data_IF_870627579935
#
_entry.id   IF_870627579935
#
_cell.length_a   1.000
_cell.length_b   1.000
_cell.length_c   1.000
_cell.angle_alpha   90.00
_cell.angle_beta   90.00
_cell.angle_gamma   90.00
#
_symmetry.space_group_name_H-M   'P 1'
#
loop_
_entity.id
_entity.type
_entity.pdbx_description
1 polymer ?
#
# COMPACT_ATOMS: atom_id res chain seq x y z
N UNK A 1 -18.79 -34.21 80.23
CA UNK A 1 -19.96 -34.30 79.29
C UNK A 1 -18.81 -33.10 78.13
N UNK A 2 -18.41 -33.07 77.29
CA UNK A 2 -17.86 -31.83 76.64
C UNK A 2 -18.50 -32.29 74.86
N UNK A 3 -19.19 -31.50 74.56
CA UNK A 3 -19.63 -31.84 73.35
C UNK A 3 -19.01 -31.04 72.46
N UNK A 4 -18.05 -31.84 71.59
CA UNK A 4 -17.52 -31.30 70.03
C UNK A 4 -18.58 -30.70 69.18
N UNK A 5 -18.78 -29.76 68.37
CA UNK A 5 -19.22 -29.04 67.09
C UNK A 5 -18.15 -29.72 65.98
N UNK A 6 -18.82 -30.65 64.90
CA UNK A 6 -18.06 -30.70 63.50
C UNK A 6 -18.57 -29.53 62.84
N UNK A 7 -17.65 -28.89 62.14
CA UNK A 7 -17.87 -27.63 61.28
C UNK A 7 -17.81 -28.52 59.93
N UNK A 8 -18.98 -28.41 59.17
CA UNK A 8 -18.03 -29.36 57.63
C UNK A 8 -17.83 -27.57 56.60
N UNK A 9 -16.54 -27.66 56.39
CA UNK A 9 -16.43 -26.74 55.35
C UNK A 9 -16.90 -26.86 53.91
N UNK A 10 -17.27 -26.25 53.78
CA UNK A 10 -17.82 -26.60 52.17
C UNK A 10 -17.33 -25.39 51.31
N UNK A 11 -16.37 -26.13 50.27
CA UNK A 11 -16.06 -25.55 49.43
C UNK A 11 -16.79 -25.25 48.17
N UNK A 12 -16.95 -23.78 47.30
CA UNK A 12 -17.72 -23.94 46.12
C UNK A 12 -16.29 -24.61 45.19
N UNK A 13 -17.17 -25.38 44.51
CA UNK A 13 -16.55 -26.12 43.18
C UNK A 13 -17.32 -25.37 42.16
N UNK A 14 -16.67 -24.23 41.70
CA UNK A 14 -17.17 -23.27 40.86
C UNK A 14 -16.00 -22.57 40.34
N UNK A 15 -14.79 -22.67 39.92
CA UNK A 15 -13.85 -22.27 38.97
C UNK A 15 -13.81 -22.47 37.88
N UNK A 16 -14.42 -21.72 36.58
CA UNK A 16 -14.52 -21.78 35.37
C UNK A 16 -12.88 -21.28 34.85
N UNK A 17 -12.15 -22.25 34.58
CA UNK A 17 -11.30 -21.81 33.88
C UNK A 17 -11.45 -20.55 32.68
N UNK A 18 -10.97 -19.49 33.65
CA UNK A 18 -10.86 -18.05 32.87
C UNK A 18 -9.56 -18.85 31.59
N UNK A 19 -9.49 -19.58 30.11
CA UNK A 19 -8.92 -19.47 29.16
C UNK A 19 -8.39 -18.37 29.10
N UNK A 20 -6.84 -18.36 29.70
CA UNK A 20 -5.97 -16.67 29.64
C UNK A 20 -6.00 -16.74 27.79
N UNK A 21 -6.44 -15.33 27.83
CA UNK A 21 -6.66 -14.77 25.90
C UNK A 21 -5.00 -14.65 26.11
N UNK A 22 -4.36 -15.62 25.32
CA UNK A 22 -3.02 -15.94 24.83
C UNK A 22 -2.70 -15.07 24.44
N UNK A 23 -1.86 -13.92 23.92
CA UNK A 23 -1.82 -12.79 23.19
C UNK A 23 -0.78 -13.58 21.45
N UNK A 24 -1.22 -13.03 20.47
CA UNK A 24 -1.20 -12.95 19.17
C UNK A 24 0.27 -13.48 19.11
N UNK A 25 0.61 -14.46 18.44
CA UNK A 25 1.75 -15.22 17.63
C UNK A 25 2.19 -14.21 16.79
N UNK A 26 3.75 -13.93 17.10
CA UNK A 26 4.53 -13.26 15.66
C UNK A 26 4.86 -14.48 15.15
N UNK A 27 5.54 -14.08 13.94
CA UNK A 27 6.53 -14.92 13.15
C UNK A 27 7.60 -15.36 14.16
N UNK A 28 7.78 -16.65 13.54
CA UNK A 28 9.18 -17.29 14.49
C UNK A 28 10.59 -16.84 14.12
N UNK A 29 11.68 -16.66 14.68
CA UNK A 29 13.27 -16.04 14.19
C UNK A 29 13.63 -16.57 12.74
N UNK A 30 13.08 -17.79 12.53
CA UNK A 30 13.65 -18.67 11.71
C UNK A 30 12.79 -17.95 9.66
N UNK A 31 11.44 -18.05 10.40
CA UNK A 31 10.03 -17.31 9.06
C UNK A 31 11.18 -15.43 8.98
N UNK A 32 11.22 -15.27 10.11
CA UNK A 32 11.14 -13.88 9.84
C UNK A 32 13.03 -13.75 9.14
N UNK A 33 14.05 -14.41 9.06
CA UNK A 33 15.15 -14.80 8.35
C UNK A 33 14.78 -15.09 7.23
N UNK A 34 13.96 -16.42 6.75
CA UNK A 34 14.00 -16.30 5.23
C UNK A 34 14.57 -17.36 5.06
N UNK A 35 15.27 -18.48 3.96
CA UNK A 35 15.93 -17.13 2.79
C UNK A 35 14.21 -17.04 2.42
N UNK A 36 14.43 -15.64 1.69
CA UNK A 36 13.63 -14.98 0.67
C UNK A 36 14.14 -14.41 -0.02
N UNK A 37 13.86 -14.48 -1.49
CA UNK A 37 14.31 -13.75 -2.88
C UNK A 37 14.89 -11.98 -2.69
N UNK A 38 16.15 -11.92 -2.93
CA UNK A 38 15.91 -10.29 -3.19
C UNK A 38 15.37 -9.81 -3.48
N UNK A 39 14.70 -8.52 -3.28
CA UNK A 39 13.99 -7.59 -4.49
C UNK A 39 14.77 -6.98 -5.48
N UNK A 40 15.97 -7.33 -5.26
CA UNK A 40 17.24 -6.48 -6.29
C UNK A 40 17.31 -8.06 -7.05
N UNK A 41 17.41 -7.52 -8.13
CA UNK A 41 18.10 -8.39 -8.86
C UNK A 41 20.13 -8.72 -8.86
N UNK A 42 19.94 -9.72 -9.06
CA UNK A 42 21.38 -10.38 -8.59
C UNK A 42 22.93 -8.79 -9.72
N UNK A 43 23.49 -8.22 -8.65
CA UNK A 43 24.28 -7.07 -9.24
C UNK A 43 23.54 -5.75 -9.70
N UNK A 44 22.26 -5.87 -9.32
CA UNK A 44 21.22 -4.45 -9.89
C UNK A 44 21.53 -3.78 -8.34
N UNK A 45 21.12 -2.49 -8.90
CA UNK A 45 20.97 -0.59 -8.42
C UNK A 45 19.49 -0.67 -7.65
N UNK A 46 18.51 -1.24 -8.78
CA UNK A 46 17.10 -0.61 -8.73
C UNK A 46 16.27 -1.61 -9.32
N UNK A 47 15.33 -1.53 -9.06
CA UNK A 47 14.00 -2.86 -9.68
C UNK A 47 13.77 -2.30 -10.90
N UNK A 48 13.91 -3.60 -12.11
CA UNK A 48 14.06 -3.33 -13.66
C UNK A 48 12.76 -2.49 -14.33
N UNK A 49 11.27 -2.65 -13.17
CA UNK A 49 10.03 -2.07 -13.51
C UNK A 49 10.32 -0.52 -13.39
N UNK A 50 11.08 -0.28 -13.26
CA UNK A 50 11.79 1.67 -13.10
C UNK A 50 12.29 2.01 -14.42
N UNK A 51 12.71 1.21 -15.30
CA UNK A 51 13.72 1.17 -16.22
C UNK A 51 12.50 2.20 -17.30
N UNK A 52 13.29 3.33 -17.89
CA UNK A 52 12.29 4.70 -19.05
C UNK A 52 12.12 5.71 -18.15
N UNK A 53 12.54 5.80 -16.99
CA UNK A 53 13.02 7.33 -16.57
C UNK A 53 13.78 7.86 -16.70
N UNK A 54 14.72 7.55 -16.91
CA UNK A 54 16.05 8.47 -17.67
C UNK A 54 15.76 8.73 -18.59
N UNK A 55 15.80 7.73 -19.67
CA UNK A 55 14.96 7.94 -21.20
C UNK A 55 13.96 9.13 -21.63
N UNK A 56 13.15 9.20 -20.41
CA UNK A 56 11.96 9.77 -20.86
C UNK A 56 12.24 11.23 -19.75
N UNK A 57 12.92 11.54 -19.30
CA UNK A 57 13.63 12.78 -18.88
C UNK A 57 14.44 13.48 -19.03
N UNK A 58 15.38 12.47 -19.35
CA UNK A 58 16.58 13.07 -20.90
C UNK A 58 16.05 13.76 -22.42
N UNK A 59 15.17 12.92 -22.93
CA UNK A 59 14.46 13.13 -24.15
C UNK A 59 13.37 13.48 -24.86
N UNK A 60 12.19 13.70 -23.12
CA UNK A 60 10.98 14.04 -23.68
C UNK A 60 10.91 15.30 -22.32
N UNK A 61 11.44 16.20 -22.80
CA UNK A 61 11.27 17.65 -22.42
C UNK A 61 10.00 18.22 -21.94
N UNK A 62 9.09 17.73 -23.35
CA UNK A 62 7.23 18.22 -22.77
C UNK A 62 6.82 17.54 -21.70
N UNK A 63 6.87 16.24 -21.76
CA UNK A 63 6.48 15.50 -20.84
C UNK A 63 7.45 16.08 -19.04
N UNK A 64 8.26 16.41 -18.84
CA UNK A 64 9.33 17.12 -17.99
C UNK A 64 8.45 17.93 -17.85
N UNK A 65 8.14 19.19 -18.64
CA UNK A 65 8.01 20.88 -18.67
C UNK A 65 6.00 20.33 -17.57
N UNK A 66 5.60 19.49 -18.20
CA UNK A 66 4.42 18.74 -17.64
C UNK A 66 4.32 18.70 -16.25
N UNK A 67 5.22 17.56 -15.80
CA UNK A 67 5.41 17.11 -14.65
C UNK A 67 5.61 18.22 -13.78
N UNK A 68 6.41 18.77 -14.08
CA UNK A 68 6.79 20.23 -13.12
C UNK A 68 5.79 20.82 -13.15
N UNK A 69 4.62 21.25 -13.97
CA UNK A 69 3.20 22.17 -13.85
C UNK A 69 2.61 21.49 -13.24
N UNK A 70 2.05 20.29 -13.44
CA UNK A 70 1.22 19.34 -12.20
C UNK A 70 1.54 19.52 -11.01
N UNK A 71 2.95 19.70 -10.92
CA UNK A 71 3.47 19.72 -9.15
C UNK A 71 2.84 21.27 -8.72
N UNK A 72 3.33 22.41 -9.69
CA UNK A 72 3.04 23.79 -9.11
C UNK A 72 1.56 23.59 -9.33
N UNK A 73 0.77 23.31 -10.16
CA UNK A 73 -0.44 23.52 -9.87
C UNK A 73 -1.42 22.95 -8.74
N UNK A 74 -0.84 21.47 -8.41
CA UNK A 74 -1.45 20.96 -7.29
C UNK A 74 -1.28 21.51 -5.97
N UNK A 75 -0.16 21.75 -5.27
CA UNK A 75 0.80 22.26 -4.63
C UNK A 75 0.42 23.89 -4.21
N UNK A 76 0.48 24.10 -4.88
CA UNK A 76 -0.85 25.90 -4.74
C UNK A 76 -1.84 26.34 -5.30
N UNK A 77 -2.63 24.68 -5.71
CA UNK A 77 -4.28 24.70 -5.69
C UNK A 77 -4.75 24.44 -4.60
N UNK A 78 -4.03 23.51 -3.42
CA UNK A 78 -4.01 22.53 -2.52
C UNK A 78 -4.85 23.41 -1.75
N UNK A 79 -6.11 22.64 -1.01
CA UNK A 79 -7.13 23.15 -0.16
C UNK A 79 -6.40 23.06 1.21
N UNK A 80 -6.81 23.83 2.51
CA UNK A 80 -6.17 24.01 3.97
C UNK A 80 -6.05 22.18 3.83
N UNK A 81 -7.30 21.69 3.88
CA UNK A 81 -7.84 20.72 4.33
C UNK A 81 -6.67 19.16 3.71
N UNK A 82 -6.06 19.79 2.37
CA UNK A 82 -5.58 18.74 1.58
C UNK A 82 -3.73 19.18 2.23
N UNK A 83 -3.82 20.45 2.76
CA UNK A 83 -2.56 20.57 3.10
C UNK A 83 -2.07 19.91 4.19
N UNK A 84 -3.03 20.12 5.08
CA UNK A 84 -3.16 19.41 6.73
C UNK A 84 -3.03 18.15 6.45
N UNK A 85 -3.98 17.10 5.44
CA UNK A 85 -3.98 15.48 5.30
C UNK A 85 -2.20 15.70 4.92
N UNK A 86 -2.09 16.30 3.97
CA UNK A 86 -0.38 15.91 3.34
C UNK A 86 0.91 15.94 4.23
N UNK A 87 0.38 17.01 5.07
CA UNK A 87 1.72 16.82 6.02
C UNK A 87 0.87 15.54 7.41
N UNK A 88 0.25 15.18 7.81
CA UNK A 88 -0.09 14.46 8.42
C UNK A 88 0.87 12.75 8.18
N UNK A 89 0.00 12.78 6.73
CA UNK A 89 1.24 11.41 5.86
C UNK A 89 2.30 11.32 5.69
N UNK A 90 3.07 12.69 5.92
CA UNK A 90 4.06 12.77 5.89
C UNK A 90 4.82 12.34 7.12
N UNK A 91 4.44 12.32 8.17
CA UNK A 91 4.66 11.92 9.81
C UNK A 91 4.29 10.86 10.23
N UNK A 92 3.20 9.97 9.49
CA UNK A 92 2.39 9.22 10.48
C UNK A 92 3.21 7.91 9.22
N UNK A 93 3.34 6.66 10.19
CA UNK A 93 3.47 5.42 9.76
C UNK A 93 2.16 5.57 8.28
N UNK A 94 2.06 4.74 7.60
CA UNK A 94 1.79 4.36 6.15
C UNK A 94 0.76 3.43 6.46
N UNK A 95 0.42 2.73 7.43
CA UNK A 95 -0.39 1.93 7.85
C UNK A 95 -1.24 2.86 9.02
N UNK A 96 -1.39 3.60 9.37
CA UNK A 96 -1.49 4.66 10.32
C UNK A 96 -2.65 5.26 9.16
N UNK A 97 -1.86 5.89 7.85
CA UNK A 97 -2.11 6.81 6.84
C UNK A 97 -3.22 6.05 6.43
N UNK A 98 -3.30 4.43 6.08
CA UNK A 98 -4.08 3.52 5.48
C UNK A 98 -5.11 3.26 6.23
N UNK A 99 -5.19 3.35 7.20
CA UNK A 99 -6.38 3.08 8.48
C UNK A 99 -7.74 3.74 7.97
N UNK A 100 -7.65 4.71 7.74
CA UNK A 100 -8.30 6.13 7.22
C UNK A 100 -9.78 4.76 6.08
N UNK A 101 -9.30 4.43 5.18
CA UNK A 101 -9.67 3.51 4.44
C UNK A 101 -10.49 2.47 4.92
N UNK A 102 -10.30 1.98 5.85
CA UNK A 102 -11.05 0.86 6.18
C UNK A 102 -12.36 1.30 6.74
N UNK A 103 -13.07 2.84 7.29
CA UNK A 103 -13.94 2.69 7.47
C UNK A 103 -13.87 3.42 9.05
N UNK A 104 -15.59 4.41 9.27
CA UNK A 104 -15.33 5.45 10.30
C UNK A 104 -15.24 4.48 11.57
N UNK A 105 -15.51 2.98 11.82
CA UNK A 105 -15.34 2.82 12.98
C UNK A 105 -14.32 1.31 13.06
N UNK A 106 -14.10 0.38 11.88
CA UNK A 106 -13.25 -0.08 12.13
C UNK A 106 -11.89 0.17 12.05
N UNK A 107 -11.51 1.38 11.42
CA UNK A 107 -10.46 2.22 11.16
C UNK A 107 -9.23 2.47 12.14
N UNK A 108 -10.46 3.11 13.58
CA UNK A 108 -10.02 3.33 14.88
C UNK A 108 -9.57 2.07 15.50
N UNK A 109 -10.53 0.54 15.69
CA UNK A 109 -10.28 -0.78 16.13
C UNK A 109 -9.26 -0.89 15.79
N UNK A 110 -8.77 -1.19 14.22
CA UNK A 110 -7.35 -1.78 13.66
C UNK A 110 -6.00 -0.97 14.16
N UNK A 111 -6.41 0.45 14.61
CA UNK A 111 -5.02 1.30 15.07
C UNK A 111 -4.87 0.83 16.44
N UNK A 112 -6.32 0.77 17.12
CA UNK A 112 -5.81 0.34 18.63
C UNK A 112 -5.57 -1.40 18.62
N UNK A 113 -5.62 -1.88 17.95
CA UNK A 113 -5.11 -3.03 18.01
C UNK A 113 -3.62 -3.72 17.52
N UNK A 114 -2.93 -2.23 16.40
CA UNK A 114 -1.90 -2.13 16.53
C UNK A 114 -1.07 -1.61 17.37
N UNK A 115 -1.28 -0.40 18.06
CA UNK A 115 -0.86 -0.06 19.05
C UNK A 115 -0.60 -0.86 20.57
N UNK A 116 -1.67 -1.83 20.79
CA UNK A 116 -2.24 -2.67 21.75
C UNK A 116 -1.18 -4.06 21.39
N UNK A 117 -0.46 -3.60 20.24
CA UNK A 117 0.58 -5.24 19.62
C UNK A 117 -0.21 -6.21 19.32
N UNK A 118 -1.82 -6.22 19.26
CA UNK A 118 -2.23 -7.53 18.79
C UNK A 118 -2.24 -7.94 17.16
N UNK A 119 -1.67 -7.23 16.35
CA UNK A 119 -1.41 -7.81 14.90
C UNK A 119 0.62 -7.54 15.16
N UNK A 120 0.71 -8.38 15.43
CA UNK A 120 2.59 -8.85 15.58
C UNK A 120 3.01 -9.37 13.77
N UNK A 121 2.32 -10.35 13.30
CA UNK A 121 2.49 -10.60 12.23
C UNK A 121 2.09 -9.34 10.77
N UNK A 122 1.27 -8.61 11.05
CA UNK A 122 1.22 -7.35 9.95
C UNK A 122 1.93 -6.57 9.99
N UNK A 123 2.87 -6.23 11.62
CA UNK A 123 3.77 -5.50 11.60
C UNK A 123 4.64 -5.58 11.23
N UNK A 124 5.42 -7.16 11.55
CA UNK A 124 6.84 -7.79 10.91
C UNK A 124 6.61 -7.67 9.39
N UNK A 125 5.06 -7.79 8.52
CA UNK A 125 5.15 -7.99 7.26
C UNK A 125 5.53 -5.99 6.35
N UNK A 126 4.73 -5.32 7.43
CA UNK A 126 4.44 -3.46 6.99
C UNK A 126 6.00 -3.00 7.12
N UNK A 127 6.32 -2.84 8.26
CA UNK A 127 7.29 -2.45 9.00
C UNK A 127 8.65 -3.32 8.92
N UNK A 128 9.90 -3.43 8.73
CA UNK A 128 11.30 -3.93 9.62
C UNK A 128 11.45 -4.83 7.80
N UNK A 129 12.72 -5.79 8.14
CA UNK A 129 13.01 -6.33 7.06
C UNK A 129 12.35 -6.87 6.20
N UNK A 130 10.98 -7.40 6.69
CA UNK A 130 10.45 -8.35 5.66
C UNK A 130 9.43 -7.59 4.46
N UNK A 131 9.72 -5.72 4.96
CA UNK A 131 9.16 -4.92 4.33
C UNK A 131 9.90 -4.96 2.51
N UNK A 132 11.41 -5.03 2.62
CA UNK A 132 12.02 -5.34 1.52
C UNK A 132 13.51 -6.36 1.58
N UNK A 133 13.11 -7.12 1.27
CA UNK A 133 14.55 -8.24 1.49
C UNK A 133 15.57 -7.89 0.54
N UNK A 134 16.63 -8.39 1.23
CA UNK A 134 18.28 -8.26 0.33
C UNK A 134 18.27 -6.58 0.81
N UNK A 135 17.78 -6.13 1.50
CA UNK A 135 18.48 -4.62 1.85
C UNK A 135 18.52 -4.22 3.25
N UNK A 136 19.29 -3.54 3.72
CA UNK A 136 19.42 -3.05 5.10
C UNK A 136 18.19 -2.70 5.78
N UNK A 137 17.34 -2.12 5.04
CA UNK A 137 15.93 -1.33 5.57
C UNK A 137 14.88 -1.23 4.42
N UNK A 138 13.80 -1.25 4.18
CA UNK A 138 12.83 -1.01 3.63
C UNK A 138 12.52 0.87 2.65
N UNK A 139 13.64 0.84 2.15
CA UNK A 139 14.37 2.21 1.09
C UNK A 139 13.87 2.18 0.28
N UNK A 140 13.86 3.03 -0.56
CA UNK A 140 13.93 2.81 -1.94
C UNK A 140 15.36 4.36 -2.39
N UNK A 141 16.45 3.92 -1.07
CA UNK A 141 17.65 5.13 -1.22
C UNK A 141 18.72 4.30 -2.65
N UNK A 142 18.61 3.09 -3.26
CA UNK A 142 19.88 2.53 -3.42
C UNK A 142 19.04 3.64 -5.49
N UNK A 143 17.46 3.66 -5.63
CA UNK A 143 17.07 4.06 -6.47
C UNK A 143 17.31 5.41 -6.81
N UNK A 144 16.69 6.12 -5.80
CA UNK A 144 17.16 7.38 -5.68
C UNK A 144 19.20 8.03 -5.77
N UNK A 145 19.36 7.07 -5.35
CA UNK A 145 21.18 7.46 -5.93
C UNK A 145 21.37 6.72 -7.12
N UNK A 146 20.42 5.97 -7.52
CA UNK A 146 21.17 5.99 -9.28
C UNK A 146 20.67 6.71 -10.17
N UNK A 147 19.26 7.10 -9.89
CA UNK A 147 18.48 8.15 -10.78
C UNK A 147 18.52 9.46 -10.62
N UNK A 148 19.07 9.82 -8.91
CA UNK A 148 20.29 11.45 -8.82
C UNK A 148 18.71 12.48 -9.25
N UNK A 149 17.70 12.34 -9.31
CA UNK A 149 16.59 13.54 -9.80
C UNK A 149 16.59 14.65 -8.76
N UNK A 150 16.45 15.55 -9.14
CA UNK A 150 16.38 16.71 -8.24
C UNK A 150 14.96 16.93 -7.93
N UNK A 151 14.60 16.98 -6.62
CA UNK A 151 13.02 17.40 -5.97
C UNK A 151 12.75 18.69 -6.28
N UNK A 152 11.32 18.63 -7.00
CA UNK A 152 10.67 20.63 -7.20
C UNK A 152 10.61 21.17 -6.28
N UNK A 153 10.78 21.39 -5.00
CA UNK A 153 11.07 22.29 -4.12
C UNK A 153 12.90 22.56 -4.63
N UNK A 154 13.59 22.11 -5.34
CA UNK A 154 14.93 22.16 -5.02
C UNK A 154 15.38 22.66 -6.42
N UNK A 155 14.57 22.13 -7.56
CA UNK A 155 14.16 22.15 -8.83
C UNK A 155 13.65 23.39 -8.89
N UNK A 156 12.50 24.14 -8.92
CA UNK A 156 11.62 25.21 -8.96
C UNK A 156 11.40 26.09 -7.75
N UNK A 157 12.28 26.27 -6.85
CA UNK A 157 11.92 26.94 -5.40
C UNK A 157 10.83 28.07 -5.26
N UNK A 158 10.90 28.71 -5.99
CA UNK A 158 9.74 29.81 -5.99
C UNK A 158 8.87 29.71 -6.67
N UNK A 159 8.24 28.58 -7.22
CA UNK A 159 7.22 28.00 -7.46
C UNK A 159 6.53 27.28 -7.00
N UNK A 160 7.29 26.60 -5.71
CA UNK A 160 7.01 25.70 -4.89
C UNK A 160 6.56 26.59 -3.67
N UNK A 161 5.47 26.32 -2.73
CA UNK A 161 4.89 26.57 -1.62
C UNK A 161 5.59 25.39 -0.76
N UNK A 162 6.21 25.71 0.96
CA UNK A 162 6.25 24.58 1.46
C UNK A 162 5.47 24.90 2.62
N UNK A 163 4.80 23.51 2.88
CA UNK A 163 3.94 23.19 3.83
C UNK A 163 4.05 22.16 4.93
N UNK A 164 4.48 22.84 5.98
CA UNK A 164 5.53 21.69 7.28
C UNK A 164 4.00 22.20 8.41
N UNK A 165 4.38 20.73 9.18
CA UNK A 165 4.14 21.17 10.84
C UNK A 165 4.89 22.32 11.38
N UNK A 166 4.60 23.39 12.43
CA UNK A 166 5.37 23.51 13.32
C UNK A 166 6.39 23.31 13.74
N UNK A 167 7.79 23.42 13.84
CA UNK A 167 9.00 22.96 14.03
C UNK A 167 9.00 21.69 13.30
N UNK A 168 8.67 21.55 12.07
CA UNK A 168 9.28 20.64 11.00
C UNK A 168 9.86 20.71 10.50
N UNK A 169 10.93 19.76 9.72
CA UNK A 169 12.04 19.86 9.36
C UNK A 169 12.41 18.94 7.55
N UNK A 170 11.24 19.05 7.05
CA UNK A 170 10.58 17.86 6.37
C UNK A 170 11.43 18.56 4.84
N UNK A 171 11.73 19.83 4.95
CA UNK A 171 12.32 20.14 3.26
C UNK A 171 14.00 19.90 3.43
N UNK A 172 14.59 20.23 4.57
CA UNK A 172 16.01 20.32 4.67
C UNK A 172 16.59 18.88 5.21
N UNK A 173 15.41 17.44 5.62
CA UNK A 173 15.72 16.26 5.45
C UNK A 173 15.95 15.99 4.12
N UNK A 174 15.18 16.29 3.22
CA UNK A 174 15.14 15.47 1.72
C UNK A 174 15.91 16.38 0.56
N UNK A 175 16.73 18.10 0.98
CA UNK A 175 17.13 18.63 0.19
C UNK A 175 18.50 17.64 -0.92
N UNK A 176 18.66 16.77 0.08
CA UNK A 176 20.37 16.05 -0.43
C UNK A 176 20.45 14.75 -1.03
N UNK A 177 18.89 14.33 -1.06
CA UNK A 177 18.12 12.98 -1.60
C UNK A 177 17.75 12.95 -3.25
N UNK A 178 17.49 12.18 -4.04
CA UNK A 178 16.58 12.28 -5.01
C UNK A 178 15.64 11.97 -4.76
N UNK A 179 14.51 12.57 -5.74
CA UNK A 179 13.22 12.71 -5.45
C UNK A 179 12.58 10.50 -6.41
N UNK A 180 12.96 10.50 -7.29
CA UNK A 180 12.13 9.25 -8.05
C UNK A 180 13.50 7.85 -7.54
N UNK A 181 12.34 6.95 -7.18
CA UNK A 181 10.50 7.06 -7.06
C UNK A 181 10.57 7.28 -5.48
N UNK A 182 9.06 7.84 -5.63
CA UNK A 182 8.81 8.24 -4.26
C UNK A 182 8.97 7.17 -3.10
N UNK A 183 9.28 6.96 -2.10
CA UNK A 183 9.14 5.94 -1.43
C UNK A 183 7.57 6.33 -0.46
N UNK A 184 7.48 7.21 0.01
CA UNK A 184 5.73 7.02 0.82
C UNK A 184 4.91 6.75 -0.07
N UNK A 185 4.96 6.74 -1.77
CA UNK A 185 3.61 6.17 -2.86
C UNK A 185 4.38 4.81 -2.94
N UNK A 186 5.36 4.39 -2.74
CA UNK A 186 5.89 2.63 -2.95
C UNK A 186 5.59 1.76 -1.71
N UNK A 187 5.94 2.75 -0.52
CA UNK A 187 5.07 2.05 1.00
C UNK A 187 3.86 1.90 1.02
N UNK A 188 3.05 3.29 0.93
CA UNK A 188 1.45 3.34 0.67
C UNK A 188 1.02 2.15 -0.21
N UNK A 189 1.37 1.84 -1.28
CA UNK A 189 0.73 1.31 -2.13
C UNK A 189 1.38 -0.40 -1.87
N UNK A 190 2.39 -1.12 -1.24
CA UNK A 190 2.97 -2.17 -0.84
C UNK A 190 2.15 -2.43 0.56
N UNK A 191 2.03 -1.33 1.40
CA UNK A 191 1.20 -1.80 2.44
C UNK A 191 -0.97 -1.82 2.22
N UNK A 192 -0.76 -0.81 1.04
CA UNK A 192 -2.11 -1.16 0.19
C UNK A 192 -2.53 -2.41 0.09
N UNK A 193 -1.58 -2.58 -0.87
CA UNK A 193 -1.95 -3.96 -1.76
C UNK A 193 -2.00 -5.41 -0.64
N UNK A 194 -0.87 -5.78 0.39
CA UNK A 194 -1.52 -6.44 1.44
C UNK A 194 -2.39 -6.33 2.63
N UNK A 195 -3.03 -4.86 2.97
CA UNK A 195 -4.38 -4.86 3.69
C UNK A 195 -5.13 -5.16 2.67
N UNK A 196 -5.74 -4.75 1.01
CA UNK A 196 -6.56 -4.87 0.41
C UNK A 196 -6.51 -6.55 0.40
N UNK A 197 -4.99 -7.15 0.24
CA UNK A 197 -5.63 -8.63 0.24
C UNK A 197 -6.15 -9.44 1.21
N UNK A 198 -5.77 -9.20 2.35
CA UNK A 198 -6.35 -9.47 3.92
C UNK A 198 -8.07 -9.13 4.60
N UNK A 199 -8.75 -7.76 3.69
CA UNK A 199 -9.24 -7.06 3.25
C UNK A 199 -10.02 -6.77 1.84
N UNK A 200 -10.43 -7.70 1.25
CA UNK A 200 -11.04 -7.70 -0.07
C UNK A 200 -12.07 -6.93 -0.30
N UNK A 201 -12.77 -7.02 0.93
CA UNK A 201 -13.99 -5.98 0.76
C UNK A 201 -14.12 -4.74 0.81
N UNK A 202 -12.75 -4.03 1.02
CA UNK A 202 -12.64 -2.53 1.54
C UNK A 202 -11.35 -2.45 -0.36
N UNK A 203 -10.83 -3.74 -0.27
CA UNK A 203 -9.98 -3.30 -1.66
C UNK A 203 -9.81 -2.22 -2.33
N UNK A 204 -11.39 -1.68 -3.37
CA UNK A 204 -11.17 -0.32 -3.64
C UNK A 204 -10.75 1.30 -2.88
N UNK A 205 -11.09 1.10 -1.79
CA UNK A 205 -11.25 2.45 -0.84
C UNK A 205 -9.49 2.19 -0.50
N UNK A 206 -9.04 0.94 -0.22
CA UNK A 206 -7.61 1.22 0.58
C UNK A 206 -6.74 1.46 -0.83
N UNK A 207 -6.86 0.81 -2.02
CA UNK A 207 -5.72 1.66 -2.99
C UNK A 207 -6.20 3.01 -3.25
N UNK A 208 -7.02 3.30 -3.15
CA UNK A 208 -7.59 4.96 -3.59
C UNK A 208 -6.82 5.51 -2.31
N UNK A 209 -6.86 4.98 -1.13
CA UNK A 209 -6.33 6.02 -0.46
C UNK A 209 -4.60 5.52 -0.16
N UNK A 210 -3.75 4.57 -1.12
CA UNK A 210 -2.89 4.22 -1.30
C UNK A 210 -2.61 5.60 -2.16
N UNK A 211 -2.92 5.52 -3.10
CA UNK A 211 -3.02 6.97 -4.05
C UNK A 211 -2.77 8.06 -3.59
N UNK A 212 -3.68 8.68 -2.00
CA UNK A 212 -3.86 9.73 -1.66
C UNK A 212 -1.94 9.78 -0.95
N UNK A 213 -1.89 8.94 -0.80
CA UNK A 213 -0.32 8.98 0.41
C UNK A 213 0.35 9.57 -1.02
N UNK A 214 0.48 8.95 -2.14
CA UNK A 214 1.20 9.73 -2.95
C UNK A 214 0.87 11.07 -3.69
N UNK A 215 -0.48 11.29 -3.39
CA UNK A 215 -0.94 12.57 -3.73
C UNK A 215 -0.40 13.38 -2.71
N UNK A 216 -0.51 13.29 -1.60
CA UNK A 216 0.04 14.38 -0.93
C UNK A 216 1.75 14.78 -0.90
N UNK A 217 2.71 13.79 -1.49
CA UNK A 217 3.67 14.09 -1.79
C UNK A 217 3.71 15.02 -2.68
N UNK A 218 2.88 14.82 -3.68
CA UNK A 218 2.68 16.01 -5.04
C UNK A 218 2.26 17.24 -4.17
N UNK A 219 1.37 17.39 -3.14
CA UNK A 219 0.91 18.84 -2.68
C UNK A 219 1.64 19.28 -1.87
N UNK A 220 3.06 18.26 -1.28
CA UNK A 220 3.94 19.32 -0.66
C UNK A 220 5.31 19.80 -1.00
N UNK A 221 5.11 19.52 -2.57
CA UNK A 221 6.16 20.25 -3.72
C UNK A 221 7.43 19.08 -3.38
N UNK A 222 7.03 17.70 -2.64
CA UNK A 222 8.64 17.15 -2.43
C UNK A 222 8.90 15.88 -3.44
N UNK A 223 7.37 15.61 -4.34
CA UNK A 223 7.79 14.85 -5.25
C UNK A 223 7.18 14.74 -6.64
N UNK A 224 7.19 15.10 -7.75
CA UNK A 224 6.94 14.94 -9.22
C UNK A 224 5.18 13.91 -9.22
N UNK A 225 4.47 13.58 -9.81
CA UNK A 225 3.58 12.79 -10.60
C UNK A 225 4.65 11.39 -10.79
N UNK A 226 5.28 11.88 -11.92
CA UNK A 226 6.01 10.90 -12.50
C UNK A 226 7.04 9.43 -10.89
N UNK A 227 7.56 10.28 -10.36
CA UNK A 227 8.10 9.80 -8.83
C UNK A 227 6.97 9.08 -8.10
N UNK A 228 5.87 9.72 -7.87
CA UNK A 228 4.44 8.60 -7.48
C UNK A 228 4.42 7.59 -8.31
N UNK A 229 4.31 7.42 -9.51
CA UNK A 229 4.00 6.77 -10.19
C UNK A 229 5.22 5.03 -10.62
N UNK A 230 6.19 5.82 -10.32
CA UNK A 230 7.45 5.20 -10.03
C UNK A 230 7.05 4.10 -8.99
N UNK A 231 7.00 4.93 -7.75
CA UNK A 231 6.76 4.19 -6.28
C UNK A 231 5.86 2.93 -6.38
N UNK A 232 4.40 3.46 -7.58
CA UNK A 232 3.46 2.57 -7.49
C UNK A 232 3.53 1.53 -8.53
N UNK A 233 4.47 1.58 -9.32
CA UNK A 233 5.13 0.40 -10.31
C UNK A 233 5.74 -0.57 -9.65
N UNK A 234 6.68 -0.07 -8.92
CA UNK A 234 7.96 -0.65 -7.71
C UNK A 234 7.34 -1.48 -6.81
N UNK A 235 5.89 -0.69 -6.13
CA UNK A 235 4.99 -1.17 -4.78
C UNK A 235 4.32 -2.53 -6.18
N UNK A 236 3.81 -2.65 -6.68
CA UNK A 236 2.84 -3.45 -7.56
C UNK A 236 3.73 -4.80 -7.96
N UNK A 237 5.09 -4.50 -8.66
CA UNK A 237 6.08 -5.31 -9.36
C UNK A 237 6.21 -6.44 -7.83
N UNK A 238 6.62 -5.57 -6.62
CA UNK A 238 7.35 -6.35 -5.61
C UNK A 238 6.10 -7.31 -4.55
N UNK A 239 4.82 -7.04 -4.54
CA UNK A 239 3.84 -7.16 -4.39
C UNK A 239 3.43 -8.48 -5.21
N UNK A 240 3.20 -8.43 -6.56
CA UNK A 240 2.68 -9.57 -7.08
C UNK A 240 4.27 -10.89 -7.13
N UNK A 241 5.73 -10.34 -7.03
CA UNK A 241 6.84 -11.10 -6.61
C UNK A 241 6.65 -11.67 -5.91
N UNK A 242 6.06 -11.04 -4.45
CA UNK A 242 5.88 -12.04 -3.07
C UNK A 242 5.13 -13.15 -2.93
N UNK A 243 3.65 -12.77 -3.88
CA UNK A 243 2.62 -13.48 -3.53
C UNK A 243 2.74 -14.41 -4.57
N UNK A 244 3.79 -14.61 -5.24
CA UNK A 244 4.11 -15.60 -6.36
C UNK A 244 5.21 -16.85 -5.62
N UNK A 245 6.09 -15.93 -4.77
CA UNK A 245 6.95 -16.99 -3.45
C UNK A 245 5.90 -17.62 -2.63
N UNK A 246 6.36 -19.05 -2.35
CA UNK A 246 5.27 -19.87 -2.05
C UNK A 246 5.63 -19.69 0.13
N UNK A 247 7.15 -19.10 -0.15
CA UNK A 247 7.73 -18.85 1.48
C UNK A 247 6.94 -17.75 1.85
N UNK A 248 6.99 -16.84 0.99
CA UNK A 248 6.66 -15.45 1.20
C UNK A 248 5.01 -15.40 1.42
N UNK A 249 3.97 -15.88 0.85
CA UNK A 249 2.60 -15.86 0.24
C UNK A 249 2.22 -16.56 1.82
N UNK A 250 2.65 -17.92 2.39
CA UNK A 250 2.12 -18.15 3.23
C UNK A 250 2.43 -17.28 4.70
N UNK A 251 3.50 -16.58 4.61
CA UNK A 251 3.61 -15.33 6.03
C UNK A 251 2.55 -14.44 5.53
N UNK A 252 2.20 -13.61 4.01
CA UNK A 252 0.99 -12.89 4.20
C UNK A 252 -0.32 -13.45 4.39
N UNK A 253 -0.30 -15.15 3.94
CA UNK A 253 -2.03 -15.19 4.55
C UNK A 253 -1.99 -15.69 6.27
N UNK A 254 -1.17 -16.04 6.98
CA UNK A 254 -0.99 -15.88 8.23
C UNK A 254 -1.24 -14.85 8.50
N UNK A 255 -0.69 -13.95 8.26
CA UNK A 255 -1.08 -12.14 8.60
C UNK A 255 -2.49 -11.65 8.50
N UNK A 256 -3.02 -12.05 7.32
CA UNK A 256 -4.49 -11.83 7.08
C UNK A 256 -5.63 -12.66 8.10
N UNK A 257 -4.48 -13.92 8.03
CA UNK A 257 -5.87 -14.73 9.08
C UNK A 257 -5.61 -13.98 10.63
N UNK A 258 -4.61 -13.70 11.07
CA UNK A 258 -4.50 -13.01 12.18
C UNK A 258 -4.93 -11.71 12.10
N UNK A 259 -5.00 -10.78 11.73
CA UNK A 259 -5.34 -9.58 11.43
C UNK A 259 -7.20 -10.00 11.20
N UNK A 260 -7.76 -11.06 10.74
CA UNK A 260 -9.37 -11.01 10.51
C UNK A 260 -9.95 -11.22 11.91
N UNK A 261 -9.11 -12.26 12.68
CA UNK A 261 -9.38 -13.11 13.83
C UNK A 261 -9.46 -11.74 14.69
N UNK A 262 -8.39 -11.02 14.80
CA UNK A 262 -8.34 -10.16 16.08
C UNK A 262 -9.25 -9.11 15.43
N UNK A 263 -10.03 -8.37 14.30
CA UNK A 263 -10.85 -7.40 14.16
C UNK A 263 -12.13 -7.87 14.57
N UNK A 264 -12.39 -9.69 14.49
CA UNK A 264 -13.76 -9.78 14.75
C UNK A 264 -13.57 -10.21 15.80
N UNK A 265 -12.95 -10.34 16.56
CA UNK A 265 -12.75 -10.02 18.26
C UNK A 265 -12.84 -9.01 18.76
N UNK A 266 -12.38 -8.55 18.38
CA UNK A 266 -12.64 -6.70 18.34
C UNK A 266 -13.95 -6.08 18.42
N UNK A 267 -14.54 -6.71 17.29
CA UNK A 267 -15.40 -6.33 17.09
C UNK A 267 -17.30 -6.97 17.09
N UNK A 268 -16.88 -7.98 17.72
CA UNK A 268 -17.54 -8.65 19.02
C UNK A 268 -18.62 -9.43 17.41
N UNK A 269 -18.24 -9.71 16.00
CA UNK A 269 -19.33 -9.93 15.05
C UNK A 269 -18.35 -10.68 13.73
N UNK A 270 -18.81 -11.15 13.08
CA UNK A 270 -18.25 -11.47 11.79
C UNK A 270 -17.31 -9.86 10.85
N UNK A 271 -16.79 -9.93 10.38
CA UNK A 271 -15.94 -8.87 9.87
C UNK A 271 -17.02 -8.43 8.63
N UNK A 272 -17.61 -8.89 7.86
CA UNK A 272 -18.09 -9.11 6.67
C UNK A 272 -19.56 -7.89 6.85
N UNK A 273 -19.94 -8.51 8.27
CA UNK A 273 -21.36 -7.51 8.72
C UNK A 273 -21.08 -6.42 9.86
N UNK A 274 -19.79 -6.34 9.60
CA UNK A 274 -19.48 -5.05 10.19
C UNK A 274 -19.61 -4.41 9.16
N UNK A 275 -18.38 -4.17 8.14
CA UNK A 275 -17.88 -3.59 7.17
C UNK A 275 -19.46 -3.37 6.16
N UNK A 276 -20.12 -4.10 6.23
CA UNK A 276 -21.74 -3.49 5.32
C UNK A 276 -22.80 -2.57 6.56
N UNK A 277 -22.44 -2.43 7.71
CA UNK A 277 -22.68 -1.58 8.63
C UNK A 277 -22.16 -0.04 9.11
N UNK A 278 -20.36 -0.20 8.36
CA UNK A 278 -19.80 0.61 8.92
C UNK A 278 -19.86 1.94 7.80
N UNK A 279 -19.86 3.30 8.08
CA UNK A 279 -19.58 3.85 6.76
C UNK A 279 -18.25 4.11 6.33
N UNK A 280 -18.41 4.02 5.07
CA UNK A 280 -17.12 3.58 3.68
C UNK A 280 -16.19 5.21 4.15
N UNK A 281 -15.17 4.92 3.97
CA UNK A 281 -14.13 6.15 3.85
C UNK A 281 -14.70 7.08 2.52
N UNK A 282 -15.01 6.03 1.31
CA UNK A 282 -15.10 6.26 0.06
C UNK A 282 -16.27 5.51 -0.30
N UNK A 283 -17.44 5.69 -1.34
CA UNK A 283 -18.54 4.46 -1.93
C UNK A 283 -17.26 3.96 -2.93
N UNK A 284 -17.30 2.68 -3.58
CA UNK A 284 -16.89 1.89 -4.67
C UNK A 284 -16.62 2.93 -5.50
N UNK A 285 -17.37 3.30 -6.34
CA UNK A 285 -17.41 3.85 -7.94
C UNK A 285 -16.51 5.36 -7.14
N UNK A 286 -16.32 6.15 -5.80
CA UNK A 286 -15.80 6.73 -5.70
C UNK A 286 -14.57 6.54 -5.97
N UNK A 287 -14.09 5.68 -5.11
CA UNK A 287 -12.49 5.17 -4.83
C UNK A 287 -12.05 4.68 -5.74
N UNK A 288 -12.43 4.27 -6.77
CA UNK A 288 -12.59 3.65 -7.88
C UNK A 288 -11.78 5.18 -9.40
N UNK A 289 -12.98 6.21 -9.19
CA UNK A 289 -12.95 7.07 -9.67
C UNK A 289 -11.68 7.83 -9.04
N UNK A 290 -11.04 7.99 -8.20
CA UNK A 290 -9.99 9.17 -6.99
C UNK A 290 -9.10 8.21 -7.82
N UNK A 291 -9.09 7.19 -7.57
CA UNK A 291 -7.73 6.07 -7.42
C UNK A 291 -7.11 6.75 -9.38
N UNK A 292 -8.02 6.26 -10.37
CA UNK A 292 -8.05 6.47 -11.44
C UNK A 292 -7.46 7.75 -12.06
N UNK A 293 -8.03 8.87 -11.90
CA UNK A 293 -7.45 10.35 -11.71
C UNK A 293 -6.15 10.31 -11.26
N UNK A 294 -5.38 9.73 -10.36
CA UNK A 294 -4.12 9.63 -9.94
C UNK A 294 -2.96 8.11 -10.52
N UNK A 295 -4.02 7.47 -11.41
CA UNK A 295 -3.09 6.70 -12.11
C UNK A 295 -1.86 7.52 -13.29
N UNK A 296 -2.03 8.39 -13.49
CA UNK A 296 -2.12 9.22 -14.56
C UNK A 296 -1.59 10.87 -14.72
N UNK A 297 -2.02 11.52 -13.13
CA UNK A 297 -1.94 12.92 -12.56
C UNK A 297 -2.36 14.05 -13.78
N UNK A 298 -3.34 13.70 -15.08
CA UNK A 298 -3.45 14.13 -16.39
C UNK A 298 -2.31 14.17 -17.40
N UNK A 299 -1.16 13.89 -17.15
CA UNK A 299 0.29 13.58 -18.10
C UNK A 299 -0.45 12.61 -19.19
N UNK A 300 -0.39 13.13 -20.80
CA UNK A 300 -1.03 12.55 -21.93
C UNK A 300 -0.23 11.35 -22.00
N UNK A 301 -1.04 10.45 -22.81
CA UNK A 301 -0.30 9.27 -23.50
C UNK A 301 0.99 10.02 -24.72
N UNK A 302 1.68 9.08 -24.85
CA UNK A 302 3.12 9.67 -25.25
C UNK A 302 3.41 8.54 -26.34
N UNK A 303 2.58 7.50 -26.50
CA UNK A 303 2.84 6.57 -27.29
C UNK A 303 1.63 5.38 -27.26
N UNK A 304 0.63 6.21 -28.12
CA UNK A 304 -1.22 5.68 -27.52
C UNK A 304 -1.25 4.49 -28.85
N UNK A 305 -0.28 4.11 -29.68
CA UNK A 305 -0.18 2.94 -30.20
C UNK A 305 0.51 1.61 -29.39
N UNK A 306 0.93 1.83 -28.64
CA UNK A 306 1.43 0.43 -27.97
C UNK A 306 0.56 -0.33 -27.47
N UNK A 307 0.47 -1.15 -27.12
CA UNK A 307 -0.26 -2.49 -26.78
C UNK A 307 0.77 -3.31 -25.71
N UNK A 308 0.74 -2.75 -24.59
CA UNK A 308 1.30 -3.60 -23.30
C UNK A 308 0.55 -4.39 -23.04
N UNK A 309 1.21 -5.97 -22.87
CA UNK A 309 0.17 -6.42 -21.61
C UNK A 309 0.67 -6.04 -19.90
N UNK A 310 -0.41 -6.80 -19.52
CA UNK A 310 -0.52 -7.09 -18.10
C UNK A 310 0.31 -7.93 -17.63
N UNK A 311 1.96 -7.76 -16.73
CA UNK A 311 2.28 -9.17 -16.88
C UNK A 311 1.99 -10.27 -15.93
N UNK A 312 1.70 -11.59 -16.47
CA UNK A 312 1.23 -12.69 -15.67
C UNK A 312 1.35 -12.94 -14.24
N UNK A 313 2.32 -12.08 -13.68
CA UNK A 313 2.47 -12.51 -11.99
C UNK A 313 1.41 -11.01 -11.30
N UNK A 314 1.16 -10.90 -11.78
CA UNK A 314 -0.05 -9.71 -11.17
C UNK A 314 -1.41 -10.04 -11.26
N UNK A 315 -1.67 -11.38 -11.81
CA UNK A 315 -2.91 -12.38 -11.54
C UNK A 315 -3.05 -12.57 -9.59
N UNK A 316 -2.00 -12.56 -9.34
CA UNK A 316 -1.80 -13.11 -7.72
C UNK A 316 -2.41 -11.95 -6.97
N UNK A 317 -1.92 -10.46 -7.40
CA UNK A 317 -2.50 -9.59 -6.90
C UNK A 317 -4.54 -9.44 -6.32
N UNK A 318 -4.86 -10.38 -7.08
CA UNK A 318 -6.33 -10.61 -7.03
C UNK A 318 -6.60 -12.07 -6.24
N UNK A 319 -5.99 -12.45 -5.85
CA UNK A 319 -6.14 -13.97 -5.17
C UNK A 319 -7.24 -14.05 -4.30
N UNK A 320 -6.75 -13.37 -3.58
CA UNK A 320 -7.94 -13.61 -1.93
C UNK A 320 -9.10 -12.91 -2.34
N UNK A 321 -9.52 -11.99 -3.40
CA UNK A 321 -10.86 -11.52 -4.11
C UNK A 321 -11.51 -12.09 -5.13
N UNK A 322 -10.53 -13.07 -5.80
CA UNK A 322 -11.71 -13.78 -6.23
C UNK A 322 -10.53 -15.44 -6.12
N UNK A 323 -10.67 -16.38 -4.93
CA UNK A 323 -9.86 -17.49 -4.96
C UNK A 323 -10.50 -18.54 -5.70
N UNK A 324 -11.67 -18.47 -6.33
CA UNK A 324 -11.78 -19.57 -7.56
C UNK A 324 -11.73 -19.41 -9.01
N UNK A 325 -11.19 -18.03 -9.07
CA UNK A 325 -10.70 -18.13 -10.36
C UNK A 325 -9.79 -18.34 -10.73
N UNK A 326 -9.19 -18.66 -12.14
CA UNK A 326 -7.68 -19.17 -12.44
C UNK A 326 -6.78 -17.47 -12.40
N UNK A 327 -5.45 -18.22 -12.78
CA UNK A 327 -4.80 -16.62 -12.81
C UNK A 327 -5.07 -16.17 -14.21
N UNK A 328 -5.51 -16.92 -15.68
CA UNK A 328 -6.01 -16.24 -16.63
C UNK A 328 -7.48 -15.54 -17.11
N UNK A 329 -7.92 -15.83 -16.06
CA UNK A 329 -9.45 -15.47 -15.01
C UNK A 329 -9.13 -13.94 -14.64
N UNK A 330 -8.25 -14.11 -13.70
CA UNK A 330 -7.82 -12.97 -12.87
C UNK A 330 -7.20 -12.04 -13.55
N UNK A 331 -6.28 -12.35 -14.51
CA UNK A 331 -5.51 -11.43 -15.42
C UNK A 331 -6.31 -10.92 -16.66
N UNK A 332 -7.66 -11.22 -17.15
CA UNK A 332 -8.82 -11.02 -17.65
C UNK A 332 -9.75 -9.71 -17.10
N UNK A 333 -9.64 -10.10 -15.87
CA UNK A 333 -10.40 -8.44 -14.72
C UNK A 333 -9.17 -7.53 -15.00
N UNK A 334 -7.94 -7.86 -14.68
CA UNK A 334 -7.20 -6.88 -14.54
C UNK A 334 -7.13 -6.35 -16.02
N UNK A 335 -6.80 -6.90 -17.20
CA UNK A 335 -6.66 -6.51 -18.51
C UNK A 335 -8.26 -5.58 -18.73
N UNK A 336 -9.41 -5.86 -18.20
CA UNK A 336 -10.90 -5.33 -18.77
C UNK A 336 -10.44 -3.88 -17.95
N UNK A 337 -10.14 -4.02 -16.49
CA UNK A 337 -10.40 -2.91 -15.53
C UNK A 337 -8.98 -1.60 -15.95
N UNK A 338 -7.96 -1.95 -16.82
CA UNK A 338 -7.05 -1.19 -16.83
C UNK A 338 -7.09 0.14 -17.66
N UNK A 339 -6.20 1.22 -17.63
CA UNK A 339 -5.84 2.26 -17.94
C UNK A 339 -5.26 2.02 -19.60
N UNK A 340 -5.72 2.14 -20.77
CA UNK A 340 -5.28 2.62 -21.91
C UNK A 340 -3.51 2.32 -21.86
N UNK A 341 -2.30 1.79 -22.62
CA UNK A 341 -1.16 1.74 -22.72
C UNK A 341 -0.70 3.12 -23.00
N UNK A 342 0.69 3.41 -23.00
CA UNK A 342 1.49 4.50 -23.84
C UNK A 342 1.15 5.34 -22.71
N UNK A 343 0.76 5.61 -21.54
CA UNK A 343 1.15 6.63 -21.08
C UNK A 343 3.12 6.69 -20.49
N UNK A 344 3.65 8.04 -19.67
CA UNK A 344 4.53 7.82 -19.35
C UNK A 344 4.94 6.71 -18.37
N UNK A 345 5.93 5.80 -18.61
CA UNK A 345 7.09 5.37 -17.42
C UNK A 345 6.21 3.63 -18.17
N UNK A 346 4.58 3.38 -18.94
CA UNK A 346 4.32 2.73 -19.45
C UNK A 346 5.60 2.16 -20.18
N UNK A 347 5.88 0.88 -20.73
CA UNK A 347 7.12 0.04 -21.14
C UNK A 347 6.18 -1.15 -21.68
N UNK A 348 7.30 -1.89 -22.60
CA UNK A 348 6.59 -3.12 -23.35
C UNK A 348 7.40 -4.25 -22.54
N UNK A 349 7.77 -5.33 -22.97
CA UNK A 349 8.41 -6.08 -22.54
C UNK A 349 8.14 -6.93 -20.89
N UNK A 350 8.88 -7.69 -20.59
CA UNK A 350 9.05 -8.40 -19.04
C UNK A 350 8.29 -7.85 -17.82
N UNK A 351 8.96 -6.35 -17.71
CA UNK A 351 8.82 -5.82 -16.41
C UNK A 351 7.49 -4.64 -17.33
N UNK A 352 7.06 -4.67 -17.95
CA UNK A 352 6.08 -3.67 -18.72
C UNK A 352 4.83 -3.80 -18.08
N UNK A 353 3.69 -3.15 -18.67
CA UNK A 353 2.40 -3.19 -18.13
C UNK A 353 2.11 -2.68 -17.07
N UNK A 354 2.75 -2.69 -15.90
CA UNK A 354 2.15 -2.32 -14.58
C UNK A 354 1.96 -1.12 -14.26
N UNK A 355 2.28 -0.28 -15.22
CA UNK A 355 1.05 1.12 -15.07
C UNK A 355 0.16 0.96 -15.57
N UNK A 356 -0.62 0.43 -16.62
CA UNK A 356 -1.65 0.02 -16.95
C UNK A 356 -2.71 -0.67 -15.35
N UNK A 357 -2.41 -1.37 -14.69
CA UNK A 357 -3.15 -2.02 -13.46
C UNK A 357 -4.16 -0.95 -12.51
N UNK A 358 -5.48 -0.41 -12.81
CA UNK A 358 -6.12 0.10 -11.89
C UNK A 358 -6.77 -1.50 -11.24
N UNK A 359 -5.95 -1.04 -9.82
CA UNK A 359 -6.28 -2.32 -9.28
C UNK A 359 -7.59 -1.96 -7.66
N UNK A 360 -7.81 -0.65 -7.85
CA UNK A 360 -8.92 -0.27 -7.21
C UNK A 360 -10.10 -0.58 -7.81
N UNK A 361 -10.18 -0.54 -9.47
CA UNK A 361 -11.08 -1.33 -10.32
C UNK A 361 -11.13 -2.54 -10.60
N UNK A 362 -10.24 -3.00 -10.30
CA UNK A 362 -10.00 -4.97 -10.72
C UNK A 362 -10.88 -5.28 -9.28
N UNK A 363 -10.37 -4.18 -8.13
CA UNK A 363 -11.03 -5.35 -6.96
C UNK A 363 -12.92 -4.91 -6.83
N UNK A 364 -13.08 -3.90 -7.24
CA UNK A 364 -14.57 -3.66 -7.77
C UNK A 364 -15.33 -4.18 -8.42
N UNK A 365 -14.51 -4.91 -9.12
CA UNK A 365 -15.55 -5.84 -9.72
C UNK A 365 -16.70 -7.26 -9.34
N UNK A 366 -17.63 -7.27 -9.82
CA UNK A 366 -18.28 -8.28 -9.23
C UNK A 366 -17.69 -9.70 -9.17
N UNK A 367 -17.79 -10.35 -8.38
CA UNK A 367 -17.33 -11.69 -8.67
C UNK A 367 -18.56 -12.80 -9.25
N UNK A 368 -19.57 -12.62 -8.99
CA UNK A 368 -20.93 -13.31 -9.63
C UNK A 368 -20.81 -12.90 -11.31
N UNK A 369 -19.99 -12.13 -11.69
CA UNK A 369 -20.17 -11.94 -13.55
C UNK A 369 -18.79 -12.38 -13.98
N UNK A 370 -18.48 -13.05 -13.33
CA UNK A 370 -17.31 -13.99 -13.73
C UNK A 370 -17.18 -15.85 -13.80
N UNK A 371 -18.19 -15.67 -12.41
CA UNK A 371 -18.30 -17.51 -12.60
C UNK A 371 -18.98 -17.97 -13.35
N UNK A 372 -19.34 -17.64 -14.51
CA UNK A 372 -20.35 -18.30 -15.82
C UNK A 372 -19.15 -18.98 -16.74
#
# INVERSE_FOLDING_TARGET
MTLMATVALVLPIGGGLATADTAPQSFTPLELVGPYPSDLPPGGTYLPVLDGFTELRDNNPAVIAQNLDTVVSINNGATPELQQDAIEINYDDRLVSLSVALGAQLGPVFLDLLDAGKLPKVAALAEGDLARTGLPSATTLPEKEFFGNPRPFVAAPEQIKRYDRPGGHLYAELDTNGSYPSGHASQGYWKGALLASWLPELGPQIIARAGEIGLGRVVLGVHYPLDVLGGRLMAMDLAAARLTDPGFDRLIDDAGVQLREQLEKAVGKPLTEFIAADTPYLSTEDAVAEHRKLMTYGLPRIAPDQQNKIPADAAALLETRFPNLTDAQRLDILEQTAIPAGYPLDKSGPDGGWLRIDLAAAYAVDSQTWSK
#
